data_IF_102347127822
#
_entry.id   IF_102347127822
#
_cell.length_a   1.000
_cell.length_b   1.000
_cell.length_c   1.000
_cell.angle_alpha   90.00
_cell.angle_beta   90.00
_cell.angle_gamma   90.00
#
_symmetry.space_group_name_H-M   'P 1'
#
loop_
_entity.id
_entity.type
_entity.pdbx_description
1 polymer ?
#
# COMPACT_ATOMS: atom_id res chain seq x y z
N UNK A 1 -7.75 -16.55 1.18
CA UNK A 1 -6.83 -15.32 0.91
C UNK A 1 -5.82 -15.39 1.89
N UNK A 2 -4.91 -15.49 0.95
CA UNK A 2 -3.08 -15.87 1.76
C UNK A 2 -2.84 -14.96 2.53
N UNK A 3 -2.47 -15.34 3.93
CA UNK A 3 -2.25 -14.38 5.40
C UNK A 3 -0.86 -13.63 5.63
N UNK A 4 -0.74 -13.66 4.17
CA UNK A 4 0.20 -12.16 3.78
C UNK A 4 0.33 -11.54 4.36
N UNK A 5 -1.24 -10.82 4.33
CA UNK A 5 -1.37 -9.53 5.11
C UNK A 5 -0.69 -9.36 6.48
N UNK A 6 -1.34 -10.29 7.20
CA UNK A 6 -1.45 -10.54 8.57
C UNK A 6 0.24 -10.56 8.94
N UNK A 7 0.59 -11.45 8.17
CA UNK A 7 2.47 -11.99 8.90
C UNK A 7 3.19 -10.55 8.33
N UNK A 8 2.96 -9.71 7.15
CA UNK A 8 3.79 -8.82 6.65
C UNK A 8 3.13 -7.56 7.77
N UNK A 9 1.67 -7.09 8.48
CA UNK A 9 1.61 -6.55 9.53
C UNK A 9 2.34 -6.92 11.04
N UNK A 10 2.15 -8.11 11.14
CA UNK A 10 3.09 -8.57 12.16
C UNK A 10 4.73 -8.27 12.58
N UNK A 11 5.72 -8.70 10.71
CA UNK A 11 6.62 -8.43 10.74
C UNK A 11 7.36 -7.25 10.99
N UNK A 12 6.27 -6.15 10.16
CA UNK A 12 6.52 -4.19 9.95
C UNK A 12 6.39 -3.40 11.78
N UNK A 13 5.43 -4.60 12.15
CA UNK A 13 5.33 -3.91 13.53
C UNK A 13 6.31 -4.44 14.72
N UNK A 14 6.77 -5.91 14.69
CA UNK A 14 8.07 -6.16 15.21
C UNK A 14 8.97 -5.87 14.71
N UNK A 15 9.66 -4.88 13.42
CA UNK A 15 10.65 -4.56 12.96
C UNK A 15 10.53 -2.88 13.48
N UNK A 16 9.49 -2.13 13.69
CA UNK A 16 9.25 -0.67 14.28
C UNK A 16 9.03 0.11 12.97
N UNK A 17 8.41 -0.88 12.20
CA UNK A 17 8.15 0.34 10.78
C UNK A 17 6.97 0.86 10.78
N UNK A 18 5.92 0.41 12.01
CA UNK A 18 4.73 0.55 12.03
C UNK A 18 4.63 0.78 13.73
N UNK A 19 3.43 1.57 14.45
CA UNK A 19 3.06 1.98 15.26
C UNK A 19 2.20 0.80 15.99
N UNK A 20 1.23 0.95 16.89
CA UNK A 20 0.43 0.00 17.15
C UNK A 20 -1.18 0.51 16.58
N UNK A 21 -0.94 1.77 16.03
CA UNK A 21 -2.15 2.73 15.53
C UNK A 21 -2.36 1.85 14.47
N UNK A 22 -1.73 1.65 13.26
CA UNK A 22 -1.22 1.48 12.11
C UNK A 22 -1.68 0.04 12.46
N UNK A 23 -1.09 -0.65 13.13
CA UNK A 23 -0.86 -2.22 12.88
C UNK A 23 -2.68 -2.48 13.59
N UNK A 24 -3.23 -1.33 14.01
CA UNK A 24 -4.57 -1.88 14.58
C UNK A 24 -5.78 -1.62 13.54
N UNK A 25 -5.37 -0.24 12.54
CA UNK A 25 -5.74 0.00 11.39
C UNK A 25 -5.62 -1.02 10.26
N UNK A 26 -4.51 -1.25 9.96
CA UNK A 26 -4.27 -2.76 9.20
C UNK A 26 -5.06 -4.01 9.28
N UNK A 27 -4.90 -4.57 10.79
CA UNK A 27 -5.79 -5.86 11.06
C UNK A 27 -7.29 -5.42 10.85
N UNK A 28 -8.17 -3.87 11.17
CA UNK A 28 -9.35 -3.85 10.99
C UNK A 28 -9.57 -4.16 8.61
N UNK A 29 -8.82 -3.54 8.75
CA UNK A 29 -8.82 -3.74 7.14
C UNK A 29 -8.47 -5.46 6.63
N UNK A 30 -7.52 -6.22 7.57
CA UNK A 30 -6.99 -7.48 7.25
C UNK A 30 -8.88 -8.32 7.54
N UNK A 31 -9.40 -8.05 8.48
CA UNK A 31 -10.41 -8.82 8.96
C UNK A 31 -11.37 -8.21 8.24
N UNK A 32 -11.77 -7.11 7.39
CA UNK A 32 -12.94 -6.95 6.43
C UNK A 32 -12.42 -7.06 4.94
N UNK A 33 -11.25 -7.51 4.76
CA UNK A 33 -10.79 -8.13 3.37
C UNK A 33 -11.38 -9.59 3.25
N UNK A 34 -11.44 -10.56 4.71
CA UNK A 34 -11.35 -11.88 4.48
C UNK A 34 -12.92 -12.15 5.08
N UNK A 35 -13.81 -11.21 5.14
CA UNK A 35 -15.31 -11.61 5.33
C UNK A 35 -15.76 -12.04 4.03
N UNK A 36 -16.25 -13.09 3.94
CA UNK A 36 -16.85 -13.84 2.96
C UNK A 36 -18.22 -12.94 2.87
N UNK A 37 -18.49 -12.85 3.82
CA UNK A 37 -20.28 -12.75 3.96
C UNK A 37 -20.47 -11.30 3.45
N UNK A 38 -19.98 -10.14 3.72
CA UNK A 38 -19.71 -9.18 3.56
C UNK A 38 -20.68 -7.99 4.61
N UNK A 39 -20.81 -9.17 5.36
CA UNK A 39 -20.94 -8.55 6.66
C UNK A 39 -20.59 -7.22 7.41
N UNK A 40 -19.38 -7.55 7.46
CA UNK A 40 -18.39 -6.49 8.07
C UNK A 40 -18.59 -4.96 7.10
N UNK A 41 -18.76 -3.81 7.84
CA UNK A 41 -18.46 -2.56 6.84
C UNK A 41 -17.31 -2.38 6.45
N UNK A 42 -16.59 -1.44 5.82
CA UNK A 42 -15.70 -0.41 5.50
C UNK A 42 -14.91 0.10 6.45
N UNK A 43 -14.09 -0.36 7.04
CA UNK A 43 -13.60 0.45 8.56
C UNK A 43 -12.88 1.77 8.10
N UNK A 44 -12.98 2.18 6.70
CA UNK A 44 -12.62 3.47 6.35
C UNK A 44 -13.94 4.47 6.74
N UNK A 45 -14.91 3.91 6.33
CA UNK A 45 -15.67 4.98 6.30
C UNK A 45 -15.95 5.59 7.89
N UNK A 46 -16.04 6.86 7.94
CA UNK A 46 -16.49 7.92 9.09
C UNK A 46 -17.89 7.42 9.53
N UNK A 47 -18.07 6.89 10.42
CA UNK A 47 -19.30 5.99 10.81
C UNK A 47 -20.62 7.01 10.91
N UNK A 48 -21.01 8.03 10.14
CA UNK A 48 -22.23 8.64 10.54
C UNK A 48 -22.56 9.08 9.22
N UNK A 49 -21.96 9.24 7.97
CA UNK A 49 -23.22 9.73 6.19
C UNK A 49 -22.74 8.30 5.15
N UNK A 50 -23.57 8.34 5.59
CA UNK A 50 -23.88 7.44 3.76
C UNK A 50 -23.63 7.76 2.57
N UNK A 51 -22.48 8.68 2.13
CA UNK A 51 -22.17 8.83 0.71
C UNK A 51 -22.18 7.37 0.37
N UNK A 52 -22.98 7.43 -0.75
CA UNK A 52 -23.00 5.67 -1.85
C UNK A 52 -21.48 6.33 -2.10
N UNK A 53 -20.74 4.97 -2.00
CA UNK A 53 -19.83 4.87 -2.95
C UNK A 53 -19.64 5.31 -4.36
N UNK A 54 -18.86 6.20 -4.59
CA UNK A 54 -18.44 6.58 -6.25
C UNK A 54 -18.70 4.74 -6.86
N UNK A 55 -19.55 4.21 -7.39
CA UNK A 55 -19.68 2.64 -7.91
C UNK A 55 -18.47 3.05 -9.47
N UNK A 56 -17.32 2.62 -9.12
CA UNK A 56 -16.64 2.23 -10.12
C UNK A 56 -16.58 0.90 -10.76
N UNK A 57 -16.31 1.13 -11.71
CA UNK A 57 -16.71 -0.46 -12.53
C UNK A 57 -15.33 -1.32 -12.28
N UNK A 58 -16.25 -2.80 -11.53
CA UNK A 58 -15.17 -3.52 -10.76
C UNK A 58 -13.64 -4.26 -12.24
N UNK A 59 -12.33 -3.43 -11.66
CA UNK A 59 -11.08 -4.12 -11.93
C UNK A 59 -11.12 -5.58 -12.49
N UNK A 60 -10.83 -5.74 -14.03
CA UNK A 60 -10.50 -7.17 -13.87
C UNK A 60 -9.35 -7.55 -13.42
N UNK A 61 -8.85 -9.39 -13.35
CA UNK A 61 -7.83 -9.66 -12.69
C UNK A 61 -6.23 -9.16 -14.16
N UNK A 62 -6.32 -8.97 -15.03
CA UNK A 62 -5.57 -9.00 -16.00
C UNK A 62 -5.33 -6.99 -16.01
N UNK A 63 -6.57 -6.38 -15.35
CA UNK A 63 -5.85 -5.01 -15.47
C UNK A 63 -5.48 -4.83 -13.81
N UNK A 64 -5.28 -5.35 -13.12
CA UNK A 64 -4.79 -4.94 -11.49
C UNK A 64 -3.38 -5.45 -11.79
N UNK A 65 -2.61 -6.21 -12.79
CA UNK A 65 -1.55 -6.62 -12.75
C UNK A 65 -0.91 -6.36 -13.88
N UNK A 66 0.01 -6.05 -14.33
CA UNK A 66 0.78 -6.02 -15.19
C UNK A 66 2.80 -6.20 -15.02
N UNK A 67 2.98 -7.28 -15.27
CA UNK A 67 4.34 -7.68 -15.23
C UNK A 67 5.13 -7.14 -16.03
N UNK A 68 6.23 -6.35 -15.98
CA UNK A 68 6.87 -5.70 -16.82
C UNK A 68 7.62 -6.47 -17.73
N UNK A 69 7.34 -7.40 -18.35
CA UNK A 69 7.93 -8.22 -19.09
C UNK A 69 7.30 -8.10 -19.86
N UNK A 70 5.32 -8.53 -19.59
CA UNK A 70 4.53 -8.30 -20.75
C UNK A 70 4.39 -6.86 -21.34
N UNK A 71 5.35 -5.87 -20.91
CA UNK A 71 4.70 -4.23 -21.56
C UNK A 71 6.01 -4.52 -22.52
N UNK A 72 5.98 -6.00 -23.86
CA UNK A 72 6.89 -6.02 -25.09
C UNK A 72 5.90 -4.83 -25.85
N UNK A 73 6.44 -3.72 -26.36
CA UNK A 73 5.80 -3.12 -27.38
C UNK A 73 4.38 -2.43 -27.59
N UNK A 74 4.38 -0.53 -26.98
CA UNK A 74 3.16 0.11 -27.03
C UNK A 74 2.19 0.50 -25.92
N UNK A 75 3.09 1.18 -24.99
CA UNK A 75 2.24 2.40 -24.65
C UNK A 75 3.92 3.46 -24.05
N UNK A 76 3.02 4.62 -25.03
CA UNK A 76 3.89 5.57 -25.14
C UNK A 76 4.00 6.82 -23.76
N UNK A 77 4.09 6.48 -23.06
CA UNK A 77 4.39 8.10 -21.89
C UNK A 77 5.60 7.64 -20.64
N UNK A 78 5.61 8.41 -20.97
CA UNK A 78 7.68 9.30 -19.73
C UNK A 78 8.53 8.93 -20.10
N UNK A 79 9.12 10.09 -20.22
CA UNK A 79 10.77 9.41 -19.93
C UNK A 79 11.82 8.58 -19.52
N UNK A 80 11.96 7.64 -20.01
CA UNK A 80 12.78 6.02 -19.26
C UNK A 80 13.99 7.00 -18.57
N UNK A 81 13.92 6.91 -17.44
CA UNK A 81 15.49 7.28 -16.59
C UNK A 81 15.86 5.46 -16.47
N UNK A 82 16.91 5.25 -17.60
CA UNK A 82 17.20 4.29 -17.97
C UNK A 82 18.46 3.62 -17.18
N UNK A 83 18.68 4.23 -15.96
CA UNK A 83 19.25 3.09 -14.83
C UNK A 83 18.96 2.62 -14.21
N UNK A 84 17.71 2.48 -13.91
CA UNK A 84 17.08 1.56 -12.66
C UNK A 84 17.30 0.26 -12.94
N UNK A 85 16.98 -0.68 -12.93
CA UNK A 85 16.87 -1.97 -13.34
C UNK A 85 15.45 -2.20 -13.24
N UNK A 86 14.53 -2.32 -14.22
CA UNK A 86 13.18 -2.82 -14.40
C UNK A 86 12.79 -3.96 -13.72
N UNK A 87 13.33 -4.99 -12.93
CA UNK A 87 12.88 -5.45 -11.58
C UNK A 87 12.76 -4.73 -10.20
N UNK A 88 12.98 -3.77 -10.04
CA UNK A 88 13.21 -2.62 -9.07
C UNK A 88 11.33 -2.07 -8.95
N UNK A 89 10.73 -2.11 -10.10
CA UNK A 89 9.53 -1.24 -10.55
C UNK A 89 8.16 -2.61 -10.42
N UNK A 90 7.22 -2.14 -10.49
CA UNK A 90 5.79 -2.91 -10.21
C UNK A 90 4.61 -2.45 -10.25
N UNK A 91 4.20 -2.60 -11.28
CA UNK A 91 3.10 -1.80 -11.68
C UNK A 91 1.82 -2.03 -11.39
N UNK A 92 1.15 -1.91 -10.38
CA UNK A 92 -0.37 -2.13 -9.90
C UNK A 92 -1.68 -1.40 -10.40
N UNK A 93 -2.56 -1.94 -11.20
CA UNK A 93 -3.69 -1.43 -11.62
C UNK A 93 -3.14 -0.33 -12.67
N UNK A 94 -2.60 -0.80 -13.03
CA UNK A 94 -1.65 0.26 -14.23
C UNK A 94 -1.27 1.71 -13.76
N UNK A 95 -1.27 2.08 -13.05
CA UNK A 95 -1.45 3.15 -12.04
C UNK A 95 0.01 3.31 -10.85
N UNK A 96 -0.20 2.53 -9.96
CA UNK A 96 0.67 2.54 -8.98
C UNK A 96 1.80 1.37 -8.97
N UNK A 97 3.33 2.55 -8.80
CA UNK A 97 4.45 1.89 -8.65
C UNK A 97 4.78 1.57 -7.40
N UNK A 98 5.16 0.16 -7.12
CA UNK A 98 5.98 -0.04 -6.09
C UNK A 98 7.37 -0.40 -6.39
N UNK A 99 8.58 0.33 -5.84
CA UNK A 99 10.16 0.44 -5.88
C UNK A 99 10.63 -0.05 -4.82
N UNK A 100 11.48 -1.06 -4.86
CA UNK A 100 12.31 -1.72 -4.06
C UNK A 100 13.80 -0.68 -3.64
N UNK A 101 13.70 -0.41 -2.15
CA UNK A 101 14.64 0.94 -1.77
C UNK A 101 14.32 1.93 -1.62
N UNK A 102 12.97 2.66 -2.21
CA UNK A 102 12.44 3.62 -1.51
C UNK A 102 12.79 3.94 0.02
N UNK A 103 13.64 5.13 0.31
CA UNK A 103 13.37 5.64 1.55
C UNK A 103 12.74 6.28 1.92
N UNK A 104 11.48 6.68 1.24
CA UNK A 104 9.84 7.23 1.82
C UNK A 104 9.48 6.09 2.20
N UNK A 105 9.06 6.51 3.62
CA UNK A 105 8.19 5.26 4.68
C UNK A 105 6.64 5.91 4.54
N UNK A 106 6.38 6.98 4.03
CA UNK A 106 4.91 7.68 3.84
C UNK A 106 4.37 7.50 2.78
N UNK A 107 2.99 6.83 3.44
CA UNK A 107 2.00 7.01 4.12
C UNK A 107 2.10 5.41 4.83
N UNK A 108 3.05 4.23 4.80
CA UNK A 108 3.14 3.22 4.99
C UNK A 108 4.20 2.17 4.09
N UNK A 109 5.07 1.57 4.64
CA UNK A 109 5.81 0.51 3.85
C UNK A 109 5.46 -0.50 3.85
N UNK A 110 5.57 -1.41 2.32
CA UNK A 110 5.48 -0.22 1.35
C UNK A 110 4.40 0.76 0.89
N UNK A 111 4.73 1.80 -0.08
CA UNK A 111 3.51 2.43 -0.53
C UNK A 111 3.94 2.66 -2.12
N UNK A 112 2.62 2.65 -3.27
CA UNK A 112 2.77 2.69 -4.26
C UNK A 112 2.55 4.31 -4.97
N UNK A 113 3.90 4.62 -5.87
CA UNK A 113 3.49 6.31 -6.15
C UNK A 113 2.71 6.48 -7.94
N UNK A 114 1.94 7.33 -7.96
CA UNK A 114 1.46 7.85 -9.33
C UNK A 114 2.54 7.83 -10.36
N UNK A 115 2.15 7.05 -11.43
CA UNK A 115 2.69 7.23 -13.04
C UNK A 115 4.50 7.17 -13.08
N UNK A 116 5.41 7.41 -11.61
CA UNK A 116 6.61 7.82 -11.34
C UNK A 116 7.20 7.51 -9.70
N UNK A 117 8.36 6.79 -9.93
CA UNK A 117 9.10 6.80 -8.57
C UNK A 117 9.10 8.35 -7.92
N UNK A 118 9.67 9.24 -8.30
CA UNK A 118 10.29 10.68 -8.36
C UNK A 118 8.94 11.28 -7.68
N UNK A 119 7.50 11.26 -7.94
CA UNK A 119 6.34 12.06 -8.12
C UNK A 119 6.24 11.89 -6.47
N UNK A 120 6.37 13.13 -5.77
CA UNK A 120 5.89 12.73 -4.26
C UNK A 120 4.82 12.76 -4.23
N UNK A 121 3.81 12.97 -4.72
CA UNK A 121 2.28 12.70 -4.43
C UNK A 121 1.34 12.28 -5.87
N UNK A 122 0.42 11.62 -6.09
CA UNK A 122 -0.06 11.38 -5.33
C UNK A 122 0.25 9.42 -4.60
N UNK A 123 0.27 9.27 -3.46
CA UNK A 123 0.78 8.31 -3.18
C UNK A 123 -0.62 6.91 -2.31
N UNK A 124 -0.49 6.00 -2.86
CA UNK A 124 -1.60 4.60 -2.28
C UNK A 124 -0.55 3.70 -0.62
N UNK A 125 -1.37 3.25 0.22
CA UNK A 125 -1.29 2.93 1.33
C UNK A 125 -1.63 1.61 0.61
N UNK A 126 -1.20 -0.01 0.73
CA UNK A 126 -1.59 -1.18 0.12
C UNK A 126 -2.14 -1.66 1.22
N UNK A 127 -1.76 -1.48 2.18
CA UNK A 127 -2.43 -2.08 3.55
C UNK A 127 -4.13 -1.67 3.78
N UNK A 128 -4.19 -0.44 3.55
CA UNK A 128 -5.40 0.44 4.05
C UNK A 128 -6.00 0.69 2.29
N UNK A 129 -6.00 0.78 0.94
CA UNK A 129 -6.20 0.91 0.14
C UNK A 129 -6.16 2.65 -0.02
N UNK A 130 -6.00 3.01 1.07
CA UNK A 130 -6.27 4.90 1.03
C UNK A 130 -5.26 5.26 0.04
N UNK A 131 -5.46 6.32 -0.70
CA UNK A 131 -4.74 7.15 -1.59
C UNK A 131 -4.25 8.45 -0.61
N UNK A 132 -3.69 9.19 -0.86
CA UNK A 132 -2.92 10.91 -0.42
C UNK A 132 -2.94 11.47 -1.76
N UNK A 133 -3.10 12.40 -1.73
CA UNK A 133 -2.50 13.75 -2.60
C UNK A 133 -1.47 14.25 -2.17
N UNK A 134 -1.44 14.23 -0.27
CA UNK A 134 -0.70 15.38 -0.02
C UNK A 134 -0.25 14.38 1.52
N UNK A 135 0.69 14.98 2.64
CA UNK A 135 0.95 14.69 3.80
C UNK A 135 -0.48 15.15 4.35
N UNK A 136 -1.41 13.93 5.09
CA UNK A 136 -2.46 13.67 5.56
C UNK A 136 -3.48 14.50 4.87
N UNK A 137 -3.26 14.25 3.74
CA UNK A 137 -4.41 14.72 2.56
C UNK A 137 -5.25 13.64 1.62
N UNK A 138 -6.02 12.71 2.46
CA UNK A 138 -7.10 11.75 1.81
C UNK A 138 -7.68 11.93 0.60
N UNK A 139 -7.45 11.23 -0.09
CA UNK A 139 -8.16 11.67 -1.80
C UNK A 139 -9.66 9.86 -1.91
N UNK A 140 -10.78 10.13 -0.93
CA UNK A 140 -11.78 9.45 -1.06
C UNK A 140 -12.03 8.84 -2.40
N UNK A 141 -12.03 9.98 -3.11
CA UNK A 141 -12.85 9.76 -4.59
C UNK A 141 -11.58 8.77 -5.33
N UNK A 142 -10.21 8.40 -4.87
CA UNK A 142 -9.33 7.28 -5.19
C UNK A 142 -8.75 5.97 -4.49
N UNK A 143 -9.37 6.19 -3.10
CA UNK A 143 -9.51 4.76 -2.47
C UNK A 143 -9.57 3.36 -3.24
N UNK A 144 -9.14 2.65 -3.16
CA UNK A 144 -8.53 1.22 -3.24
C UNK A 144 -10.61 0.30 -2.87
N UNK A 145 -11.14 -0.01 -3.61
CA UNK A 145 -12.58 -0.54 -3.34
C UNK A 145 -11.81 -2.31 -2.54
N UNK A 146 -13.31 -2.45 -2.42
CA UNK A 146 -12.94 -4.25 -1.69
C UNK A 146 -12.35 -4.98 -2.38
N UNK A 147 -12.63 -5.66 -3.52
CA UNK A 147 -12.43 -5.60 -4.66
C UNK A 147 -10.76 -5.84 -5.44
N UNK A 148 -10.94 -4.89 -5.89
CA UNK A 148 -9.19 -4.10 -6.36
C UNK A 148 -8.02 -4.29 -5.04
N UNK A 149 -8.57 -4.43 -3.83
CA UNK A 149 -7.73 -4.80 -2.85
C UNK A 149 -7.09 -6.30 -2.52
N UNK A 150 -8.39 -6.87 -2.30
CA UNK A 150 -8.65 -8.60 -2.58
C UNK A 150 -7.55 -9.00 -4.03
N UNK A 151 -8.06 -8.55 -5.21
CA UNK A 151 -7.05 -8.92 -6.15
C UNK A 151 -5.57 -8.65 -6.02
N UNK A 152 -5.04 -7.29 -5.53
CA UNK A 152 -3.76 -7.23 -5.58
C UNK A 152 -3.43 -7.76 -4.29
N UNK A 153 -4.18 -8.23 -3.57
CA UNK A 153 -3.14 -9.15 -2.17
C UNK A 153 -3.32 -10.64 -2.45
N UNK A 154 -4.16 -10.82 -3.44
CA UNK A 154 -4.14 -12.47 -4.05
C UNK A 154 -2.82 -12.59 -4.97
N UNK A 155 -2.23 -11.46 -5.13
CA UNK A 155 -0.95 -11.71 -6.53
C UNK A 155 0.34 -11.97 -5.28
N UNK A 156 0.78 -13.13 -5.60
CA UNK A 156 2.41 -13.44 -5.24
C UNK A 156 3.29 -12.59 -5.44
N UNK A 157 3.56 -12.19 -7.28
CA UNK A 157 4.73 -11.22 -7.01
C UNK A 157 4.53 -9.64 -6.03
N UNK A 158 3.10 -9.42 -6.18
CA UNK A 158 3.14 -8.15 -5.26
C UNK A 158 3.36 -8.46 -4.21
N UNK A 159 2.56 -9.43 -3.34
CA UNK A 159 3.28 -10.12 -1.78
C UNK A 159 5.20 -10.31 -1.76
N UNK A 160 5.47 -11.09 -2.85
CA UNK A 160 6.67 -10.75 -2.66
C UNK A 160 7.69 -9.12 -2.73
N UNK A 161 6.79 -8.52 -3.23
CA UNK A 161 7.61 -7.36 -3.12
C UNK A 161 7.46 -6.64 -1.72
N UNK A 162 6.10 -6.63 -1.44
CA UNK A 162 5.97 -6.14 -0.19
C UNK A 162 6.96 -6.60 0.73
N UNK A 163 7.04 -8.35 0.61
CA UNK A 163 8.14 -8.82 1.85
C UNK A 163 9.30 -7.89 1.41
N UNK A 164 9.67 -8.27 0.39
CA UNK A 164 11.26 -7.61 0.34
C UNK A 164 11.41 -6.01 0.37
N UNK A 165 10.71 -5.16 0.57
CA UNK A 165 10.77 -4.25 0.50
C UNK A 165 10.52 -3.89 2.11
N UNK A 166 9.89 -4.70 3.06
CA UNK A 166 9.34 -4.68 3.95
C UNK A 166 11.15 -5.04 5.07
N UNK A 167 11.29 -6.19 3.93
CA UNK A 167 12.76 -6.72 5.04
C UNK A 167 14.17 -5.64 4.51
N UNK A 168 13.80 -5.17 3.11
CA UNK A 168 15.05 -4.15 3.33
C UNK A 168 15.27 -2.92 3.73
N UNK A 169 13.94 -2.35 4.27
CA UNK A 169 13.69 -1.78 5.26
C UNK A 169 14.37 -1.82 6.88
N UNK A 170 13.86 -3.11 7.22
CA UNK A 170 14.39 -3.87 8.55
C UNK A 170 16.06 -3.24 8.44
N UNK A 171 16.60 -4.25 7.48
CA UNK A 171 17.76 -4.48 7.58
C UNK A 171 18.80 -2.86 6.84
N UNK A 172 18.44 -1.91 6.36
CA UNK A 172 19.24 -0.35 5.89
C UNK A 172 18.12 0.89 6.78
N UNK A 173 17.70 0.59 7.77
CA UNK A 173 16.98 1.44 8.69
C UNK A 173 17.03 0.27 9.69
N UNK A 174 17.91 -0.34 10.68
CA UNK A 174 17.82 -0.66 11.75
C UNK A 174 17.74 0.65 13.00
N UNK A 175 18.35 1.54 12.80
CA UNK A 175 18.45 3.10 13.37
C UNK A 175 17.10 3.42 13.29
N UNK A 176 16.19 3.13 12.49
CA UNK A 176 14.53 3.78 11.61
C UNK A 176 14.13 4.44 12.85
N UNK A 177 14.61 5.90 13.46
CA UNK A 177 14.22 5.93 15.00
C UNK A 177 12.41 6.06 14.74
N UNK A 178 12.02 6.48 15.60
CA UNK A 178 10.27 6.71 16.35
C UNK A 178 10.95 8.50 15.97
N UNK A 179 11.84 8.87 15.56
CA UNK A 179 12.39 10.32 15.30
C UNK A 179 11.45 11.25 15.44
N UNK A 180 10.67 11.30 14.21
CA UNK A 180 9.52 11.49 14.56
C UNK A 180 8.27 10.93 15.20
N UNK A 181 8.40 10.18 15.72
CA UNK A 181 7.22 9.89 16.81
C UNK A 181 7.61 10.69 17.88
N UNK A 182 6.77 11.52 18.03
CA UNK A 182 6.86 13.00 19.43
C UNK A 182 7.40 12.72 20.70
N UNK A 183 7.00 11.10 21.06
CA UNK A 183 7.34 10.50 22.12
C UNK A 183 7.66 9.06 21.89
N UNK A 184 9.02 8.66 22.06
CA UNK A 184 9.62 7.41 21.51
C UNK A 184 9.43 6.02 21.73
N UNK A 185 10.01 5.14 21.54
CA UNK A 185 9.61 3.31 21.87
C UNK A 185 8.49 3.46 22.52
N UNK A 186 8.52 3.97 24.04
CA UNK A 186 8.06 3.74 24.59
C UNK A 186 6.75 4.44 25.24
N UNK A 187 6.43 5.53 24.08
CA UNK A 187 5.39 6.59 24.58
C UNK A 187 3.84 6.30 23.27
N UNK A 188 3.04 5.42 23.96
CA UNK A 188 1.82 5.69 23.26
C UNK A 188 1.10 7.03 22.82
N UNK A 189 1.51 7.41 21.79
CA UNK A 189 -0.13 8.76 21.21
C UNK A 189 -0.76 8.52 22.28
N UNK A 190 -1.08 9.80 22.80
CA UNK A 190 -2.30 9.61 23.29
C UNK A 190 -3.62 10.46 22.83
N UNK A 191 -4.57 9.56 22.14
CA UNK A 191 -5.50 10.54 21.47
C UNK A 191 -6.97 10.72 22.55
#
# INVERSE_FOLDING_TARGET
MNNSICLLNDISYSSGLIGIAELLERREIEYWLRDESNSVKDPRDPSTEIQEPMRREPCNESEVLLNVDSIGSKTSYAEQDEDEPRWMRFMVLKKWHFTIGDVDCVPSVPHGHENSKTQSWPKMNPYTGRVFTGMHKEDVSQRLDRNEMRLLWRNDDFVERCRRQVIWYAENHRSYPFSNARRGLLHFPRW
#
